data_IF_848123835743
#
_entry.id   IF_848123835743
#
_cell.length_a   1.000
_cell.length_b   1.000
_cell.length_c   1.000
_cell.angle_alpha   90.00
_cell.angle_beta   90.00
_cell.angle_gamma   90.00
#
_symmetry.space_group_name_H-M   'P 1'
#
loop_
_entity.id
_entity.type
_entity.pdbx_description
1 polymer ?
#
# COMPACT_ATOMS: atom_id res chain seq x y z
N UNK A 1 9.67 6.57 25.29
CA UNK A 1 9.97 6.81 24.18
C UNK A 1 8.14 7.34 23.56
N UNK A 2 7.91 8.39 23.64
CA UNK A 2 6.29 9.02 23.13
C UNK A 2 6.38 8.46 21.82
N UNK A 3 5.05 7.58 21.95
CA UNK A 3 4.59 7.32 20.13
C UNK A 3 4.53 8.19 19.54
N UNK A 4 5.59 7.76 18.17
CA UNK A 4 4.80 8.92 16.67
C UNK A 4 4.00 8.59 16.42
N UNK A 5 2.95 9.38 16.12
CA UNK A 5 1.32 8.73 15.50
C UNK A 5 1.50 9.07 14.01
N UNK A 6 2.84 9.49 13.45
CA UNK A 6 3.02 9.83 11.67
C UNK A 6 3.15 8.28 11.20
N UNK A 7 2.41 8.34 10.36
CA UNK A 7 2.27 7.47 9.44
C UNK A 7 2.96 7.17 8.05
N UNK A 8 3.75 6.18 8.24
CA UNK A 8 4.81 6.28 6.53
C UNK A 8 3.62 4.91 5.95
N UNK A 9 3.81 5.78 4.77
CA UNK A 9 3.27 4.78 3.53
C UNK A 9 3.94 4.33 2.89
N UNK A 10 4.53 2.58 2.71
CA UNK A 10 5.47 2.36 1.95
C UNK A 10 5.24 1.21 0.74
N UNK A 11 5.14 1.13 -0.41
CA UNK A 11 5.19 0.22 -1.51
C UNK A 11 5.94 0.12 -2.70
N UNK A 12 6.42 -0.84 -3.24
CA UNK A 12 7.22 -0.70 -5.11
C UNK A 12 6.21 0.21 -5.63
N UNK A 13 6.67 0.49 -6.99
CA UNK A 13 5.79 1.27 -8.16
C UNK A 13 4.67 0.37 -8.34
N UNK A 14 3.63 1.17 -8.72
CA UNK A 14 2.39 0.67 -9.29
C UNK A 14 1.46 -0.01 -8.20
N UNK A 15 2.14 0.50 -6.52
CA UNK A 15 1.31 -0.60 -5.76
C UNK A 15 0.15 0.09 -5.20
N UNK A 16 -0.22 1.07 -6.09
CA UNK A 16 -1.81 1.71 -5.88
C UNK A 16 -1.69 3.07 -4.67
N UNK A 17 -0.51 3.53 -4.33
CA UNK A 17 -0.67 4.65 -3.54
C UNK A 17 -0.88 5.58 -4.02
N UNK A 18 -0.64 6.09 -5.16
CA UNK A 18 -0.96 7.08 -6.27
C UNK A 18 -2.59 7.51 -6.44
N UNK A 19 -3.26 6.40 -6.62
CA UNK A 19 -4.62 6.58 -6.43
C UNK A 19 -5.45 6.22 -5.39
N UNK A 20 -4.36 5.48 -4.44
CA UNK A 20 -5.60 5.90 -2.62
C UNK A 20 -5.42 7.10 -2.28
N UNK A 21 -4.11 7.99 -2.34
CA UNK A 21 -3.76 8.99 -2.18
C UNK A 21 -4.69 10.32 -2.53
N UNK A 22 -4.96 10.24 -4.04
CA UNK A 22 -6.13 11.25 -5.27
C UNK A 22 -7.02 10.72 -4.38
N UNK A 23 -7.24 9.94 -4.29
CA UNK A 23 -9.26 9.47 -3.73
C UNK A 23 -9.09 10.15 -2.25
N UNK A 24 -8.15 9.61 -1.51
CA UNK A 24 -8.48 9.55 0.20
C UNK A 24 -8.85 11.21 0.33
N UNK A 25 -7.23 12.48 -0.61
CA UNK A 25 -7.46 14.07 -0.75
C UNK A 25 -8.85 14.81 -1.20
N UNK A 26 -9.65 13.80 -2.49
CA UNK A 26 -10.42 14.19 -2.57
C UNK A 26 -11.86 13.99 -1.81
N UNK A 27 -12.02 13.03 -1.15
CA UNK A 27 -12.87 12.72 -0.31
C UNK A 27 -12.54 13.56 1.35
N UNK A 28 -11.48 14.40 1.66
CA UNK A 28 -11.04 14.87 2.90
C UNK A 28 -11.45 16.21 2.05
N UNK A 29 -10.66 16.94 1.22
CA UNK A 29 -11.58 18.09 0.54
C UNK A 29 -12.70 18.36 0.55
N UNK A 30 -13.55 17.25 0.04
CA UNK A 30 -15.48 17.38 -0.06
C UNK A 30 -15.77 17.00 1.35
N UNK A 31 -15.39 16.94 2.21
CA UNK A 31 -15.66 16.83 3.36
C UNK A 31 -16.84 15.44 3.52
N UNK A 32 -16.01 14.30 3.21
CA UNK A 32 -16.40 13.21 3.09
C UNK A 32 -16.06 12.07 3.93
N UNK A 33 -14.97 12.55 4.84
CA UNK A 33 -14.28 11.55 5.83
C UNK A 33 -14.86 12.11 7.22
N UNK A 34 -14.62 11.22 8.32
CA UNK A 34 -14.44 11.76 9.48
C UNK A 34 -13.09 12.38 9.11
N UNK A 35 -12.37 12.37 8.77
CA UNK A 35 -10.75 13.03 8.74
C UNK A 35 -10.83 14.31 7.61
N UNK A 36 -10.05 15.32 8.30
CA UNK A 36 -10.16 16.52 7.92
C UNK A 36 -8.51 17.04 7.33
N UNK A 37 -8.18 18.01 6.14
CA UNK A 37 -7.10 18.38 6.21
C UNK A 37 -6.39 19.55 7.43
N UNK A 38 -5.52 19.44 8.29
CA UNK A 38 -5.34 20.56 8.89
C UNK A 38 -4.23 22.02 7.73
N UNK A 39 -3.42 21.86 6.94
CA UNK A 39 -2.78 22.63 6.17
C UNK A 39 -2.96 21.59 4.89
N UNK A 40 -3.23 22.89 3.58
CA UNK A 40 -2.69 22.33 2.42
C UNK A 40 -1.30 21.45 2.07
N UNK A 41 -1.51 20.84 1.20
CA UNK A 41 -0.58 19.83 1.76
C UNK A 41 0.86 20.71 1.04
N UNK A 42 2.05 20.63 1.36
CA UNK A 42 3.16 21.41 0.78
C UNK A 42 3.65 20.71 -0.41
N UNK A 43 3.74 19.41 -0.47
CA UNK A 43 4.21 18.83 -2.25
C UNK A 43 2.57 18.54 -3.37
N UNK A 44 1.93 19.71 -3.19
CA UNK A 44 0.51 19.58 -3.74
C UNK A 44 0.64 18.93 -5.07
N UNK A 45 1.82 19.27 -5.86
CA UNK A 45 2.20 18.88 -7.07
C UNK A 45 2.12 17.74 -8.00
N UNK A 46 3.04 16.70 -6.67
CA UNK A 46 2.99 14.96 -7.19
C UNK A 46 1.51 14.58 -7.27
N UNK A 47 0.59 15.18 -6.41
CA UNK A 47 -0.65 14.72 -6.42
C UNK A 47 -1.93 15.24 -7.16
N UNK A 48 -1.20 16.45 -7.61
CA UNK A 48 -2.12 17.20 -8.47
C UNK A 48 -2.82 16.85 -9.32
N UNK A 49 -2.26 16.26 -10.45
CA UNK A 49 -2.23 15.31 -11.55
C UNK A 49 -3.16 14.11 -11.34
N UNK A 50 -2.75 13.37 -10.40
CA UNK A 50 -3.84 12.16 -10.25
C UNK A 50 -5.26 12.80 -9.79
N UNK A 51 -5.06 13.45 -9.38
CA UNK A 51 -6.38 14.14 -8.41
C UNK A 51 -7.31 14.71 -9.57
N UNK A 52 -6.68 15.32 -10.87
CA UNK A 52 -7.68 15.64 -11.91
C UNK A 52 -8.25 14.61 -12.82
N UNK A 53 -6.81 13.60 -13.28
CA UNK A 53 -7.35 12.34 -13.61
C UNK A 53 -8.61 11.65 -13.48
N UNK A 54 -8.76 11.45 -11.54
CA UNK A 54 -10.10 10.80 -11.49
C UNK A 54 -11.14 11.84 -11.84
N UNK A 55 -10.77 12.95 -11.36
CA UNK A 55 -11.96 13.98 -11.69
C UNK A 55 -12.43 14.04 -12.87
N UNK A 56 -11.79 13.64 -13.78
CA UNK A 56 -11.79 13.59 -15.71
C UNK A 56 -12.32 12.18 -15.85
N UNK A 57 -12.45 11.42 -14.52
CA UNK A 57 -12.88 9.94 -15.47
C UNK A 57 -11.64 9.43 -15.91
N UNK A 58 -10.66 9.22 -15.57
CA UNK A 58 -9.32 8.99 -15.91
C UNK A 58 -8.52 8.18 -15.04
N UNK A 59 -7.87 7.38 -15.00
CA UNK A 59 -7.05 6.45 -13.96
C UNK A 59 -5.85 7.32 -13.94
N UNK A 60 -5.37 7.19 -12.67
CA UNK A 60 -4.08 8.06 -12.96
C UNK A 60 -2.89 7.10 -13.39
N UNK A 61 -1.85 7.73 -13.82
CA UNK A 61 -0.50 7.27 -14.29
C UNK A 61 0.31 6.96 -13.47
N UNK A 62 1.42 6.02 -13.98
CA UNK A 62 2.18 6.07 -12.91
C UNK A 62 3.19 7.63 -12.95
N UNK A 63 3.67 8.13 -11.90
CA UNK A 63 4.60 8.96 -11.41
C UNK A 63 5.93 8.43 -12.15
N UNK A 64 6.37 9.71 -12.71
CA UNK A 64 7.72 9.53 -14.15
C UNK A 64 8.57 9.33 -12.93
N UNK A 65 9.70 8.74 -13.08
CA UNK A 65 11.16 8.68 -12.43
C UNK A 65 11.60 9.83 -12.43
N UNK A 66 11.53 10.62 -11.42
CA UNK A 66 12.77 12.01 -10.89
C UNK A 66 11.70 13.46 -10.73
N UNK A 67 10.72 12.87 -9.82
CA UNK A 67 9.94 13.92 -9.20
C UNK A 67 9.66 13.36 -8.01
N UNK A 68 10.63 12.49 -7.65
CA UNK A 68 10.51 11.65 -6.14
C UNK A 68 10.10 13.14 -5.04
N UNK A 69 9.31 13.43 -5.06
CA UNK A 69 8.66 14.64 -3.99
C UNK A 69 8.15 13.71 -3.07
N UNK A 70 8.31 13.83 -1.68
CA UNK A 70 8.20 13.45 -0.49
C UNK A 70 6.55 14.14 -0.72
N UNK A 71 5.44 13.32 -0.05
CA UNK A 71 4.45 13.84 -0.18
C UNK A 71 4.04 13.82 1.82
N UNK A 72 3.69 14.68 1.87
CA UNK A 72 3.10 15.21 3.97
C UNK A 72 2.33 15.64 3.58
N UNK A 73 0.76 15.13 4.06
CA UNK A 73 -0.31 15.34 4.34
C UNK A 73 -0.55 15.27 6.17
N UNK A 74 -0.82 16.92 6.43
CA UNK A 74 -1.01 16.64 7.73
C UNK A 74 -3.08 17.05 8.43
N UNK A 75 -3.03 15.98 8.58
CA UNK A 75 -4.47 15.64 8.87
C UNK A 75 -4.57 15.36 10.17
N UNK A 76 -5.97 15.61 10.66
CA UNK A 76 -6.95 15.72 11.87
C UNK A 76 -7.86 14.45 12.29
N UNK A 77 -7.47 13.58 12.79
CA UNK A 77 -8.47 12.51 12.79
C UNK A 77 -8.97 12.26 14.50
N UNK A 78 -10.61 12.70 14.58
CA UNK A 78 -10.97 13.10 15.50
C UNK A 78 -9.72 14.48 16.49
N UNK A 79 -9.39 14.02 17.92
CA UNK A 79 -8.46 14.63 18.73
C UNK A 79 -7.34 14.94 18.16
N UNK A 80 -6.53 13.36 17.40
CA UNK A 80 -5.11 13.65 16.98
C UNK A 80 -4.57 14.48 15.77
N UNK A 81 -3.86 14.92 15.91
CA UNK A 81 -2.73 15.47 14.64
C UNK A 81 -1.76 15.00 14.33
N UNK A 82 -1.63 14.26 12.96
CA UNK A 82 -0.95 13.12 12.42
C UNK A 82 -0.68 13.76 11.25
N UNK A 83 0.89 13.16 10.91
CA UNK A 83 1.14 13.16 9.42
C UNK A 83 0.92 11.96 8.76
N UNK A 84 0.47 12.17 7.41
CA UNK A 84 0.54 10.78 6.57
C UNK A 84 1.78 11.10 5.59
N UNK A 85 2.71 10.65 5.80
CA UNK A 85 3.93 10.51 5.15
C UNK A 85 4.18 9.36 3.89
N UNK A 86 4.12 9.70 2.66
CA UNK A 86 4.50 9.24 1.19
C UNK A 86 6.07 9.47 1.17
N UNK A 87 7.25 8.69 1.68
CA UNK A 87 8.68 9.46 1.08
C UNK A 87 8.73 9.03 -0.25
N UNK A 88 8.07 8.09 -0.93
CA UNK A 88 8.36 7.56 -2.20
C UNK A 88 7.09 7.36 -2.80
N UNK A 89 6.85 8.55 -3.19
CA UNK A 89 5.62 8.59 -3.80
C UNK A 89 5.30 7.99 -5.17
N UNK A 90 6.85 7.64 -6.09
CA UNK A 90 7.04 7.05 -7.41
C UNK A 90 6.50 5.45 -7.03
N UNK A 91 7.54 5.19 -5.70
CA UNK A 91 7.58 3.84 -5.29
C UNK A 91 9.26 3.48 -5.71
N UNK A 92 9.72 4.13 -6.62
CA UNK A 92 11.18 3.35 -7.10
C UNK A 92 12.89 3.04 -5.91
N UNK A 93 12.47 4.58 -4.93
CA UNK A 93 13.60 3.69 -3.96
C UNK A 93 13.39 2.75 -3.09
N UNK A 94 11.80 2.62 -3.13
CA UNK A 94 11.91 1.38 -2.36
C UNK A 94 12.18 0.03 -2.79
N UNK A 95 12.11 -0.13 -4.38
CA UNK A 95 12.54 -1.48 -5.80
C UNK A 95 13.98 -1.00 -5.18
N UNK A 96 14.67 0.18 -4.94
CA UNK A 96 16.22 0.40 -4.42
C UNK A 96 16.45 -0.11 -3.27
N UNK A 97 15.92 -0.19 -2.54
CA UNK A 97 16.59 -0.72 -0.95
C UNK A 97 15.91 -2.34 -0.92
N UNK A 98 14.89 -3.08 -2.05
CA UNK A 98 15.30 -4.33 -2.16
C UNK A 98 15.75 -4.86 -3.03
N UNK A 99 16.63 -3.96 -4.18
CA UNK A 99 17.45 -4.56 -4.71
C UNK A 99 19.27 -4.45 -4.94
N UNK A 100 18.46 -3.29 -4.38
CA UNK A 100 20.49 -2.90 -3.84
C UNK A 100 20.78 -2.76 -2.34
N UNK A 101 19.09 -3.16 -1.26
CA UNK A 101 19.87 -2.99 0.16
C UNK A 101 20.53 -2.08 0.97
N UNK A 102 20.35 -1.14 -0.13
CA UNK A 102 20.95 0.29 0.89
C UNK A 102 19.70 1.09 0.97
N UNK A 103 19.83 1.83 1.94
CA UNK A 103 18.20 2.59 2.76
C UNK A 103 19.55 4.14 3.11
N UNK A 104 19.21 5.03 2.45
CA UNK A 104 19.98 6.33 2.50
C UNK A 104 19.43 7.41 3.85
N UNK A 105 19.90 8.16 4.13
CA UNK A 105 20.24 8.58 5.38
C UNK A 105 18.63 9.21 5.41
N UNK A 106 18.01 9.95 4.81
CA UNK A 106 16.63 10.39 4.36
C UNK A 106 15.79 9.70 4.52
N UNK A 107 15.42 8.32 4.17
CA UNK A 107 14.93 7.15 4.45
C UNK A 107 14.89 6.72 6.16
N UNK A 108 16.31 6.57 6.51
CA UNK A 108 16.77 6.43 8.68
C UNK A 108 16.11 8.01 8.89
N UNK A 109 15.49 8.76 9.12
CA UNK A 109 15.20 9.72 9.03
C UNK A 109 13.88 9.52 9.64
N UNK A 110 13.05 9.50 8.21
CA UNK A 110 11.70 9.01 8.40
C UNK A 110 11.43 8.19 9.16
N UNK A 111 11.80 6.80 9.04
CA UNK A 111 11.77 5.44 9.72
C UNK A 111 12.38 5.96 11.49
N UNK A 112 12.93 6.37 11.84
CA UNK A 112 13.60 6.91 13.24
C UNK A 112 11.83 7.83 13.15
N UNK A 113 11.06 8.73 13.04
CA UNK A 113 10.28 9.14 13.20
C UNK A 113 9.01 8.95 13.15
N UNK A 114 8.79 7.63 12.28
CA UNK A 114 7.25 7.09 12.53
C UNK A 114 7.40 5.66 12.86
N UNK A 115 6.49 5.67 13.91
CA UNK A 115 6.48 4.43 14.23
C UNK A 115 4.87 3.23 13.81
N UNK A 116 3.99 3.89 12.71
CA UNK A 116 3.07 3.48 12.40
C UNK A 116 3.14 3.32 10.54
N UNK A 117 3.40 1.89 10.19
CA UNK A 117 3.79 1.45 8.54
C UNK A 117 2.42 0.93 8.25
N UNK A 118 2.23 1.88 6.48
CA UNK A 118 1.49 0.97 5.91
C UNK A 118 2.09 0.55 4.61
N UNK A 119 1.98 -0.70 4.21
CA UNK A 119 2.76 -1.70 3.32
C UNK A 119 1.70 -1.76 2.31
N UNK A 120 1.64 -1.14 0.80
CA UNK A 120 1.15 -1.17 0.24
C UNK A 120 1.18 -2.10 -1.27
N UNK A 121 0.81 -3.23 -1.28
CA UNK A 121 1.13 -4.56 -2.38
C UNK A 121 -0.02 -4.67 -3.03
N UNK A 122 0.14 -4.99 -4.48
CA UNK A 122 -0.60 -5.01 -5.55
C UNK A 122 -0.68 -6.45 -5.72
N UNK A 123 -1.95 -7.23 -5.13
CA UNK A 123 -2.38 -8.69 -4.83
C UNK A 123 -2.54 -9.42 -6.33
N UNK A 124 -3.03 -8.55 -6.72
CA UNK A 124 -3.13 -9.00 -8.38
C UNK A 124 -1.91 -9.49 -9.61
N UNK A 125 -0.86 -8.80 -9.23
CA UNK A 125 0.46 -8.61 -9.76
C UNK A 125 1.37 -10.28 -9.43
N UNK A 126 1.05 -10.15 -8.06
CA UNK A 126 1.97 -11.62 -7.30
C UNK A 126 1.36 -12.68 -8.02
N UNK A 127 2.13 -13.40 -9.30
CA UNK A 127 1.80 -15.00 -9.72
C UNK A 127 2.50 -16.04 -8.86
N UNK A 128 0.80 -16.91 -8.20
CA UNK A 128 1.48 -18.13 -7.57
C UNK A 128 2.57 -19.11 -8.04
N UNK A 129 3.69 -19.01 -7.31
CA UNK A 129 4.57 -19.45 -7.94
C UNK A 129 4.02 -21.13 -8.59
N UNK A 130 4.61 -21.52 -9.32
CA UNK A 130 4.29 -22.46 -10.22
C UNK A 130 4.63 -23.53 -9.43
N UNK A 131 4.18 -24.86 -8.57
CA UNK A 131 4.15 -25.55 -7.99
C UNK A 131 5.00 -26.66 -9.21
N UNK A 132 6.07 -26.76 -8.68
CA UNK A 132 6.72 -28.37 -9.88
C UNK A 132 6.29 -29.37 -9.73
N UNK A 133 5.67 -29.47 -7.92
CA UNK A 133 5.83 -31.23 -7.52
C UNK A 133 4.12 -31.39 -8.20
N UNK A 134 3.30 -30.20 -8.17
CA UNK A 134 1.77 -30.42 -8.86
C UNK A 134 1.77 -30.63 -10.16
N UNK A 135 2.38 -30.00 -10.83
CA UNK A 135 2.63 -30.48 -12.70
C UNK A 135 3.30 -31.43 -13.42
N UNK A 136 2.44 -32.52 -13.91
CA UNK A 136 3.47 -33.32 -14.92
C UNK A 136 3.99 -32.52 -16.11
N UNK A 137 4.90 -32.71 -16.64
CA UNK A 137 6.03 -32.33 -17.54
C UNK A 137 5.30 -32.40 -18.93
N UNK A 138 4.22 -32.23 -19.33
CA UNK A 138 3.97 -32.33 -20.36
C UNK A 138 3.01 -30.75 -20.07
N UNK A 139 2.90 -29.69 -19.57
CA UNK A 139 2.54 -28.48 -20.03
C UNK A 139 3.63 -26.81 -20.02
N UNK A 140 5.04 -27.52 -20.05
CA UNK A 140 6.39 -27.31 -20.13
C UNK A 140 6.06 -26.72 -21.51
N UNK A 141 5.65 -27.27 -22.85
CA UNK A 141 5.88 -26.38 -24.25
C UNK A 141 4.68 -25.80 -24.46
N UNK A 142 4.35 -23.85 -24.73
CA UNK A 142 3.95 -23.22 -25.59
C UNK A 142 4.31 -21.95 -25.35
N UNK A 143 4.68 -21.43 -23.61
CA UNK A 143 5.23 -20.04 -23.17
C UNK A 143 6.75 -19.87 -23.43
N UNK A 144 7.21 -20.03 -25.29
CA UNK A 144 8.51 -19.26 -25.06
C UNK A 144 8.99 -17.52 -24.13
N UNK A 145 8.98 -17.88 -22.95
CA UNK A 145 9.34 -16.78 -22.05
C UNK A 145 10.97 -16.47 -22.41
N UNK A 146 11.14 -15.85 -23.53
CA UNK A 146 11.92 -14.55 -24.34
C UNK A 146 12.75 -14.21 -23.20
N UNK A 147 13.24 -14.44 -21.52
CA UNK A 147 14.03 -14.08 -21.33
C UNK A 147 13.95 -15.21 -19.93
N UNK A 148 15.36 -14.90 -19.70
CA UNK A 148 16.01 -16.17 -18.63
C UNK A 148 15.81 -15.07 -17.40
N UNK A 149 15.11 -15.17 -16.31
CA UNK A 149 14.69 -14.03 -15.62
C UNK A 149 15.70 -14.20 -14.55
N UNK A 150 16.56 -13.83 -14.36
CA UNK A 150 18.01 -13.55 -13.50
C UNK A 150 17.38 -14.18 -11.97
N UNK A 151 18.36 -14.94 -11.51
CA UNK A 151 17.83 -15.73 -10.25
C UNK A 151 18.04 -14.52 -8.95
N UNK A 152 16.82 -13.48 -9.07
CA UNK A 152 16.43 -12.48 -8.35
C UNK A 152 15.75 -13.39 -7.29
N UNK A 153 15.57 -12.19 -6.03
CA UNK A 153 14.99 -12.60 -4.70
C UNK A 153 13.87 -12.58 -5.02
N UNK A 154 12.37 -13.81 -4.42
CA UNK A 154 11.65 -13.99 -4.53
C UNK A 154 10.68 -12.38 -4.21
N UNK A 155 9.15 -12.19 -5.05
CA UNK A 155 8.70 -10.49 -3.90
C UNK A 155 8.33 -11.08 -2.67
N UNK A 156 7.85 -12.00 -2.12
CA UNK A 156 7.55 -12.38 -0.60
C UNK A 156 9.20 -12.00 0.11
N UNK A 157 10.30 -12.72 -0.46
CA UNK A 157 11.93 -12.04 0.14
C UNK A 157 11.93 -11.03 0.06
N UNK A 158 11.44 -9.58 -1.41
CA UNK A 158 12.25 -8.48 -1.21
C UNK A 158 11.02 -7.50 -0.21
N UNK A 159 9.74 -8.25 0.32
CA UNK A 159 9.08 -7.37 1.19
C UNK A 159 9.95 -7.97 2.74
N UNK A 160 9.84 -9.54 2.78
CA UNK A 160 10.94 -9.56 4.32
C UNK A 160 11.38 -8.47 4.26
N UNK A 161 12.67 -8.19 3.32
CA UNK A 161 14.02 -7.82 3.69
C UNK A 161 13.61 -6.77 3.61
N UNK A 162 12.46 -5.74 3.11
CA UNK A 162 12.23 -4.29 3.44
C UNK A 162 12.08 -4.57 4.56
N UNK A 163 10.94 -5.12 5.36
CA UNK A 163 11.07 -5.09 6.86
C UNK A 163 11.49 -5.14 7.58
N UNK A 164 12.56 -6.25 7.51
CA UNK A 164 13.72 -6.82 8.41
C UNK A 164 14.83 -5.38 7.99
N UNK A 165 14.74 -4.83 6.93
CA UNK A 165 16.10 -3.63 6.88
C UNK A 165 15.53 -2.71 8.06
N UNK A 166 13.71 -1.68 7.85
CA UNK A 166 13.20 -0.80 8.50
C UNK A 166 13.36 -1.00 10.34
N UNK A 167 13.44 -2.64 10.47
CA UNK A 167 13.08 -2.73 11.96
C UNK A 167 14.76 -2.87 12.41
N UNK A 168 15.99 -3.16 12.02
CA UNK A 168 17.62 -3.00 12.06
C UNK A 168 17.55 -1.16 11.83
N UNK A 169 17.27 -0.18 11.22
CA UNK A 169 17.20 0.85 11.33
C UNK A 169 16.74 1.61 12.59
N UNK A 170 15.37 0.86 13.16
CA UNK A 170 14.90 1.26 14.50
C UNK A 170 15.46 0.77 15.24
N UNK A 171 16.37 -0.31 15.81
CA UNK A 171 17.10 -1.30 16.54
C UNK A 171 16.47 -1.73 17.30
N UNK A 172 15.76 -2.58 16.97
CA UNK A 172 14.61 -3.34 16.69
C UNK A 172 15.00 -4.74 16.99
N UNK A 173 15.05 -5.28 17.89
CA UNK A 173 15.64 -6.54 18.35
C UNK A 173 14.18 -7.41 17.93
N UNK A 174 14.26 -8.74 16.81
CA UNK A 174 13.18 -9.92 16.70
C UNK A 174 13.27 -10.80 17.92
N UNK A 175 14.01 -10.79 19.20
CA UNK A 175 13.72 -11.81 20.31
C UNK A 175 12.50 -11.85 20.99
N UNK A 176 11.27 -10.88 20.70
CA UNK A 176 9.79 -10.94 21.37
C UNK A 176 9.34 -10.19 20.48
N UNK A 177 7.78 -10.77 20.12
CA UNK A 177 6.92 -10.23 19.53
C UNK A 177 6.75 -8.62 19.53
N UNK A 178 6.65 -7.98 18.58
CA UNK A 178 6.84 -6.45 18.36
C UNK A 178 5.57 -5.81 18.53
N UNK A 179 5.82 -4.89 19.51
CA UNK A 179 4.32 -3.98 19.94
C UNK A 179 4.40 -2.62 19.04
N UNK A 180 5.67 -1.92 19.05
CA UNK A 180 5.68 -1.24 18.16
C UNK A 180 7.11 -1.10 17.21
N UNK A 181 7.01 -0.54 16.13
CA UNK A 181 5.91 -0.17 15.31
C UNK A 181 4.98 -1.27 15.02
N UNK A 182 3.63 -0.57 14.72
CA UNK A 182 2.64 -0.96 13.98
C UNK A 182 2.70 -1.21 12.35
N UNK A 183 1.93 -2.31 12.19
CA UNK A 183 2.52 -2.73 10.03
C UNK A 183 0.60 -2.75 9.96
N UNK A 184 0.28 -1.93 9.16
CA UNK A 184 -0.68 -2.70 8.55
C UNK A 184 -0.73 -2.66 6.85
N UNK A 185 -0.45 -4.22 6.24
CA UNK A 185 -0.86 -4.29 5.39
C UNK A 185 -1.79 -4.38 4.68
N UNK A 186 -1.52 -3.54 3.16
CA UNK A 186 -2.86 -3.54 2.41
C UNK A 186 -2.83 -3.81 0.93
N UNK A 187 -3.65 -4.81 0.98
CA UNK A 187 -3.82 -5.38 -0.46
C UNK A 187 -4.86 -4.51 -1.47
N UNK A 188 -3.74 -4.24 -2.58
CA UNK A 188 -4.55 -3.17 -3.49
C UNK A 188 -4.94 -3.83 -4.52
N UNK A 189 -5.93 -3.20 -5.56
CA UNK A 189 -6.65 -3.58 -6.47
C UNK A 189 -7.64 -4.29 -6.31
N UNK A 190 -8.00 -4.70 -4.80
CA UNK A 190 -8.87 -5.55 -4.09
C UNK A 190 -10.30 -6.06 -5.37
N UNK A 191 -10.79 -4.73 -6.57
CA UNK A 191 -11.84 -5.65 -7.15
C UNK A 191 -10.90 -6.22 -8.37
N UNK A 192 -9.77 -6.36 -8.70
CA UNK A 192 -9.40 -7.36 -9.77
C UNK A 192 -8.96 -8.91 -8.98
N UNK A 193 -9.37 -8.85 -8.17
CA UNK A 193 -8.95 -10.26 -7.54
C UNK A 193 -10.56 -10.92 -7.47
N UNK A 194 -11.77 -10.54 -7.48
CA UNK A 194 -12.87 -11.44 -7.72
C UNK A 194 -13.28 -12.40 -7.05
N UNK A 195 -12.70 -12.36 -5.26
CA UNK A 195 -12.33 -12.98 -4.89
C UNK A 195 -13.65 -12.80 -3.57
N UNK A 196 -14.13 -13.72 -2.85
CA UNK A 196 -14.94 -14.07 -1.69
C UNK A 196 -14.12 -13.81 -0.30
N UNK A 197 -12.96 -14.18 -0.67
CA UNK A 197 -11.58 -14.44 0.72
C UNK A 197 -11.45 -13.55 1.10
N UNK A 198 -10.87 -13.45 2.72
CA UNK A 198 -10.50 -12.06 3.29
C UNK A 198 -9.40 -11.87 2.87
N UNK A 199 -9.15 -10.35 3.29
CA UNK A 199 -7.83 -10.21 3.11
C UNK A 199 -6.39 -11.17 3.94
N UNK A 200 -6.79 -11.49 4.79
CA UNK A 200 -5.63 -12.31 5.60
C UNK A 200 -5.75 -13.62 4.60
N UNK A 201 -6.72 -14.27 3.90
CA UNK A 201 -6.54 -15.38 3.61
C UNK A 201 -6.19 -15.27 1.97
N UNK A 202 -6.13 -13.89 1.32
CA UNK A 202 -5.49 -13.62 -0.47
C UNK A 202 -4.27 -13.71 0.18
N UNK A 203 -3.52 -12.75 1.34
CA UNK A 203 -2.48 -13.04 1.67
C UNK A 203 -1.33 -14.23 1.93
N UNK A 204 -2.46 -14.96 2.46
CA UNK A 204 -1.49 -16.90 2.58
C UNK A 204 -1.64 -17.17 1.81
N UNK A 205 -2.40 -17.27 0.48
CA UNK A 205 -1.90 -17.86 -0.30
C UNK A 205 -1.16 -17.18 -1.52
N UNK A 206 -1.37 -16.00 -1.44
CA UNK A 206 -0.25 -15.38 -2.29
C UNK A 206 1.14 -15.05 -2.02
N UNK A 207 1.32 -14.54 -0.81
CA UNK A 207 2.52 -14.54 -0.03
C UNK A 207 2.55 -15.26 2.00
N UNK A 208 2.28 -16.43 1.26
CA UNK A 208 2.49 -17.60 2.59
C UNK A 208 3.65 -17.04 3.83
N UNK A 209 5.09 -16.92 3.37
CA UNK A 209 5.91 -16.44 4.09
C UNK A 209 6.15 -15.41 4.74
N UNK A 210 5.63 -14.27 3.73
CA UNK A 210 5.34 -12.85 4.23
C UNK A 210 4.70 -12.68 5.42
N UNK A 211 3.14 -13.69 5.19
CA UNK A 211 2.47 -13.40 6.14
C UNK A 211 2.76 -13.82 7.72
N UNK A 212 3.57 -15.35 7.85
CA UNK A 212 3.92 -16.13 8.67
C UNK A 212 5.00 -15.43 9.68
N UNK A 213 5.86 -14.64 8.44
CA UNK A 213 7.11 -14.05 9.31
C UNK A 213 6.18 -12.41 10.18
N UNK A 214 5.60 -11.79 9.43
CA UNK A 214 4.69 -10.88 10.19
C UNK A 214 4.12 -11.30 11.37
N UNK A 215 3.10 -12.67 11.62
CA UNK A 215 2.69 -13.17 12.66
C UNK A 215 3.50 -13.51 13.38
N UNK A 216 5.06 -13.69 13.44
CA UNK A 216 6.11 -14.32 14.25
C UNK A 216 6.72 -13.38 14.72
N UNK A 217 6.92 -11.85 14.06
CA UNK A 217 7.44 -11.09 14.52
C UNK A 217 6.83 -10.03 15.07
N UNK A 218 5.46 -9.66 15.06
CA UNK A 218 4.33 -8.71 15.62
C UNK A 218 3.53 -9.28 16.51
N UNK A 219 2.89 -8.96 17.47
CA UNK A 219 1.49 -8.89 18.20
C UNK A 219 0.65 -8.87 17.61
N UNK A 220 -0.18 -9.95 17.68
CA UNK A 220 -1.35 -9.76 17.13
C UNK A 220 -2.18 -8.88 17.17
N UNK A 221 -2.30 -7.71 18.27
CA UNK A 221 -2.88 -6.35 18.05
C UNK A 221 -2.17 -5.44 17.36
N UNK A 222 -0.94 -5.59 16.76
CA UNK A 222 -0.09 -4.63 16.20
C UNK A 222 0.27 -4.77 14.73
N UNK A 223 -0.17 -5.50 14.33
CA UNK A 223 -1.07 -5.32 12.71
C UNK A 223 -2.28 -5.71 12.14
N UNK A 224 -2.14 -5.44 11.10
CA UNK A 224 -3.86 -5.33 10.55
C UNK A 224 -3.21 -5.77 9.23
N UNK A 225 -4.62 -6.31 8.57
CA UNK A 225 -4.25 -6.36 6.42
C UNK A 225 -6.09 -6.24 6.48
N UNK A 226 -5.94 -5.62 5.53
CA UNK A 226 -6.93 -4.96 4.43
C UNK A 226 -6.72 -5.21 3.20
N UNK A 227 -7.99 -5.46 2.53
CA UNK A 227 -8.54 -5.34 1.31
C UNK A 227 -8.75 -3.90 0.90
N UNK A 228 -7.74 -3.18 -0.63
CA UNK A 228 -8.16 -2.17 -0.44
C UNK A 228 -8.71 -1.59 -2.31
N UNK A 229 -9.57 -0.98 -2.71
CA UNK A 229 -9.90 -1.06 -4.17
C UNK A 229 -9.83 0.66 -3.65
N UNK A 230 -9.17 1.38 -4.43
CA UNK A 230 -9.45 2.59 -3.87
C UNK A 230 -10.16 3.26 -5.67
N UNK A 231 -10.16 2.48 -6.80
CA UNK A 231 -11.26 3.38 -8.06
C UNK A 231 -12.25 2.19 -8.01
N UNK A 232 -12.26 1.12 -7.80
CA UNK A 232 -13.34 0.09 -7.62
C UNK A 232 -13.75 -0.72 -8.74
N UNK A 233 -12.99 0.34 -10.21
CA UNK A 233 -13.48 -0.45 -11.26
C UNK A 233 -11.95 -0.14 -12.15
N UNK A 234 -11.62 -0.50 -13.32
CA UNK A 234 -11.18 0.17 -14.63
C UNK A 234 -12.16 1.11 -15.03
N UNK A 235 -10.84 2.04 -15.46
CA UNK A 235 -11.83 3.07 -16.44
C UNK A 235 -11.29 3.04 -17.51
N UNK A 236 -11.15 1.96 -18.34
CA UNK A 236 -10.87 2.00 -19.70
C UNK A 236 -12.04 2.10 -20.65
N UNK A 237 -13.78 1.83 -20.44
CA UNK A 237 -14.25 1.96 -20.90
C UNK A 237 -15.46 3.25 -20.93
N UNK A 238 -15.90 3.48 -21.89
CA UNK A 238 -16.62 5.00 -21.66
C UNK A 238 -17.81 4.93 -20.80
N UNK A 239 -18.45 4.32 -20.79
CA UNK A 239 -19.41 3.78 -19.50
C UNK A 239 -18.43 3.83 -18.50
N UNK A 240 -17.48 3.23 -18.18
CA UNK A 240 -16.76 3.49 -16.93
C UNK A 240 -16.56 4.35 -16.40
N UNK A 241 -15.78 5.67 -17.50
CA UNK A 241 -15.66 6.79 -17.36
C UNK A 241 -16.81 7.40 -16.75
N UNK A 242 -18.24 7.40 -17.90
CA UNK A 242 -19.15 8.33 -17.58
C UNK A 242 -19.80 8.12 -16.41
N UNK A 243 -19.78 6.69 -15.54
CA UNK A 243 -20.27 6.52 -14.44
C UNK A 243 -19.48 7.25 -12.83
N UNK A 244 -18.16 7.33 -13.57
CA UNK A 244 -17.55 8.48 -12.47
C UNK A 244 -17.51 9.88 -12.92
N UNK A 245 -18.00 10.21 -13.73
CA UNK A 245 -17.93 11.74 -13.94
C UNK A 245 -19.65 11.93 -13.50
N UNK A 246 -20.54 10.94 -13.46
CA UNK A 246 -21.92 11.21 -13.06
C UNK A 246 -22.01 10.95 -11.44
N UNK A 247 -21.29 9.70 -11.09
CA UNK A 247 -21.63 9.88 -9.54
C UNK A 247 -20.67 10.53 -8.83
N UNK A 248 -19.27 10.99 -9.30
CA UNK A 248 -18.09 11.80 -9.01
C UNK A 248 -17.39 10.60 -8.36
N UNK A 249 -16.18 10.79 -8.55
CA UNK A 249 -14.73 10.19 -8.24
C UNK A 249 -15.35 9.56 -5.96
N UNK A 250 -15.44 10.67 -5.37
CA UNK A 250 -15.64 10.57 -3.92
C UNK A 250 -16.61 9.04 -3.96
N UNK A 251 -17.43 8.82 -4.69
CA UNK A 251 -18.35 8.19 -4.26
C UNK A 251 -18.06 6.45 -4.35
N UNK A 252 -16.76 6.63 -5.16
CA UNK A 252 -16.12 5.10 -5.27
C UNK A 252 -15.09 4.90 -4.61
N UNK A 253 -14.85 3.69 -4.53
CA UNK A 253 -13.72 2.80 -3.37
C UNK A 253 -14.15 2.32 -2.12
N UNK A 254 -13.83 1.07 -1.89
CA UNK A 254 -13.97 0.14 -0.85
C UNK A 254 -12.47 -0.26 -0.42
N UNK A 255 -12.60 -0.63 1.38
CA UNK A 255 -11.84 -1.26 2.20
C UNK A 255 -12.10 -2.24 2.45
N UNK A 256 -12.11 -3.53 2.41
CA UNK A 256 -12.20 -4.99 3.44
C UNK A 256 -11.74 -4.77 4.58
N UNK A 257 -11.93 -4.87 5.44
CA UNK A 257 -11.17 -5.26 7.21
C UNK A 257 -10.90 -6.64 7.34
N UNK A 258 -10.15 -7.17 8.01
CA UNK A 258 -9.55 -8.47 8.84
C UNK A 258 -10.43 -9.33 8.53
N UNK A 259 -11.56 -9.03 9.05
CA UNK A 259 -12.71 -9.88 8.83
C UNK A 259 -14.33 -10.04 7.60
N UNK A 260 -13.23 -9.80 6.34
CA UNK A 260 -14.04 -9.57 5.37
C UNK A 260 -15.13 -8.33 5.23
N UNK A 261 -15.66 -7.47 6.23
CA UNK A 261 -16.47 -6.33 6.05
C UNK A 261 -16.01 -5.14 5.56
N UNK A 262 -16.98 -5.04 4.20
CA UNK A 262 -16.79 -4.17 2.98
C UNK A 262 -17.01 -2.66 3.65
N UNK A 263 -16.29 -1.60 3.66
CA UNK A 263 -16.73 -0.05 3.87
C UNK A 263 -16.32 0.96 2.76
N UNK A 264 -17.08 1.90 2.37
CA UNK A 264 -17.35 2.62 1.46
C UNK A 264 -16.09 4.01 1.72
N UNK A 265 -15.77 4.25 2.98
CA UNK A 265 -14.84 4.92 3.30
C UNK A 265 -13.93 4.64 3.30
N UNK A 266 -12.81 4.83 2.56
CA UNK A 266 -11.47 4.26 2.79
C UNK A 266 -10.63 4.78 3.53
N UNK A 267 -10.88 6.39 4.04
CA UNK A 267 -10.13 6.57 4.57
C UNK A 267 -10.13 6.05 6.35
N UNK A 268 -11.07 5.05 6.37
CA UNK A 268 -10.86 4.56 8.05
C UNK A 268 -9.19 3.55 7.78
N UNK A 269 -9.05 3.01 6.48
CA UNK A 269 -7.76 2.72 6.74
C UNK A 269 -6.34 3.61 7.80
N UNK A 270 -6.38 4.60 7.65
CA UNK A 270 -5.81 5.25 8.04
C UNK A 270 -6.17 5.96 9.88
N UNK A 271 -7.54 5.54 9.75
CA UNK A 271 -8.20 5.34 11.06
C UNK A 271 -7.73 4.60 12.01
N UNK A 272 -8.19 3.62 11.16
CA UNK A 272 -7.33 1.62 12.00
C UNK A 272 -5.91 2.11 11.79
N UNK A 273 -5.23 2.65 11.43
CA UNK A 273 -3.85 2.40 11.58
C UNK A 273 -3.59 3.10 12.36
N UNK A 274 -4.00 4.13 12.78
CA UNK A 274 -3.37 4.92 14.15
C UNK A 274 -3.89 4.29 15.26
N UNK A 275 -5.14 3.48 15.07
CA UNK A 275 -5.64 2.66 16.85
C UNK A 275 -4.85 1.25 17.22
N UNK A 276 -4.33 0.75 16.47
CA UNK A 276 -2.76 0.03 16.35
C UNK A 276 -1.84 0.00 17.65
#
# INVERSE_FOLDING_TARGET
MSVNDSILIIGHPSSGKTTFIAQFLTRVKKRKSSISLIKAPENIKAVADAVKKLSNGEAPTATPAGENEELVLSIQVGEKSIDLVCPDYGGEQVSDMTELMTIDDHWKKLLNNSDRWVLFIRAHTIMPRYDLSRNSYEKIDNEKHTSLRSPGLSEQSKFIELLQSMLHIKNIGLKHPISMPTISIVLTCWDELETNETPAQVLQDKLPMLLHFVETVWEKDSFEIFGLSAQEFPLNTIEAKDKYLDDLPESFGYVVDQNGAKDKDITKLVAATLNL
#
